data_IF_483758558270
#
_entry.id   IF_483758558270
#
_cell.length_a   1.000
_cell.length_b   1.000
_cell.length_c   1.000
_cell.angle_alpha   90.00
_cell.angle_beta   90.00
_cell.angle_gamma   90.00
#
_symmetry.space_group_name_H-M   'P 1'
#
loop_
_entity.id
_entity.type
_entity.pdbx_description
1 polymer ?
#
# COMPACT_ATOMS: atom_id res chain seq x y z
N UNK A 1 -9.43 -16.90 -6.76
CA UNK A 1 -9.12 -17.07 -7.75
C UNK A 1 -8.51 -15.87 -8.96
N UNK A 2 -10.18 -15.88 -9.62
CA UNK A 2 -9.74 -14.82 -11.12
C UNK A 2 -9.63 -13.72 -10.95
N UNK A 3 -9.40 -13.05 -9.58
CA UNK A 3 -9.10 -11.49 -9.82
C UNK A 3 -7.77 -11.07 -8.51
N UNK A 4 -6.73 -12.22 -8.76
CA UNK A 4 -5.58 -11.93 -7.84
C UNK A 4 -4.36 -11.80 -9.74
N UNK A 5 -3.64 -10.65 -9.02
CA UNK A 5 -2.44 -11.03 -10.04
C UNK A 5 -1.43 -10.63 -8.95
N UNK A 6 -0.04 -10.92 -9.50
CA UNK A 6 1.33 -11.32 -8.66
C UNK A 6 2.66 -10.48 -9.75
N UNK A 7 3.07 -9.27 -8.78
CA UNK A 7 4.56 -8.98 -9.60
C UNK A 7 5.38 -9.63 -8.86
N UNK A 8 6.57 -9.61 -9.53
CA UNK A 8 8.05 -10.27 -9.01
C UNK A 8 8.93 -9.04 -9.23
N UNK A 9 9.56 -9.33 -9.04
CA UNK A 9 11.26 -8.54 -9.44
C UNK A 9 11.58 -9.05 -11.13
N UNK A 10 12.05 -8.26 -11.64
CA UNK A 10 12.31 -8.94 -13.40
C UNK A 10 13.14 -9.77 -13.48
N UNK A 11 14.25 -10.02 -12.42
CA UNK A 11 15.35 -10.50 -12.42
C UNK A 11 15.07 -11.85 -11.54
N UNK A 12 14.50 -11.91 -10.40
CA UNK A 12 13.95 -12.95 -9.59
C UNK A 12 13.40 -14.30 -10.48
N UNK A 13 14.57 -15.38 -10.77
CA UNK A 13 14.22 -16.63 -11.31
C UNK A 13 13.42 -17.41 -10.61
N UNK A 14 14.20 -17.65 -8.94
CA UNK A 14 13.23 -18.38 -8.03
C UNK A 14 11.62 -17.69 -7.60
N UNK A 15 11.53 -16.83 -7.78
CA UNK A 15 10.38 -16.29 -7.03
C UNK A 15 9.49 -16.83 -8.57
N UNK A 16 9.71 -16.50 -9.91
CA UNK A 16 9.08 -16.48 -11.01
C UNK A 16 9.07 -18.21 -10.84
N UNK A 17 9.93 -18.91 -10.52
CA UNK A 17 9.66 -20.27 -10.97
C UNK A 17 8.56 -20.74 -9.56
N UNK A 18 8.94 -20.66 -8.80
CA UNK A 18 7.44 -20.80 -7.35
C UNK A 18 6.75 -20.37 -7.59
N UNK A 19 5.88 -19.25 -8.20
CA UNK A 19 5.09 -18.96 -8.76
C UNK A 19 4.44 -19.71 -9.75
N UNK A 20 5.27 -19.83 -10.98
CA UNK A 20 4.53 -20.16 -12.44
C UNK A 20 4.53 -21.72 -11.91
N UNK A 21 5.40 -22.45 -11.56
CA UNK A 21 5.47 -24.05 -11.11
C UNK A 21 5.36 -25.18 -10.30
N UNK A 22 5.42 -24.32 -9.14
CA UNK A 22 5.05 -24.91 -8.02
C UNK A 22 3.84 -24.07 -7.60
N UNK A 23 3.51 -23.10 -7.12
CA UNK A 23 2.27 -22.36 -7.36
C UNK A 23 1.24 -22.46 -8.44
N UNK A 24 1.50 -22.77 -9.36
CA UNK A 24 0.88 -22.95 -10.81
C UNK A 24 -0.09 -21.88 -11.17
N UNK A 25 0.70 -20.56 -10.38
CA UNK A 25 -0.32 -19.32 -11.22
C UNK A 25 -0.48 -18.72 -12.70
N UNK A 26 -1.07 -18.36 -12.97
CA UNK A 26 -1.29 -18.00 -14.28
C UNK A 26 -0.34 -17.16 -15.19
N UNK A 27 0.25 -17.78 -15.98
CA UNK A 27 1.21 -16.72 -16.55
C UNK A 27 1.01 -15.50 -16.73
N UNK A 28 -0.25 -15.30 -17.37
CA UNK A 28 -0.82 -13.75 -18.05
C UNK A 28 -1.47 -12.89 -16.76
N UNK A 29 -1.07 -13.46 -15.56
CA UNK A 29 -1.45 -12.46 -14.79
C UNK A 29 -0.38 -12.26 -13.73
N UNK A 30 0.69 -12.69 -14.14
CA UNK A 30 2.63 -12.51 -13.68
C UNK A 30 3.27 -11.37 -14.04
N UNK A 31 3.59 -10.35 -13.53
CA UNK A 31 3.84 -9.05 -14.37
C UNK A 31 5.45 -8.97 -13.68
N UNK A 32 6.19 -8.62 -14.42
CA UNK A 32 7.90 -8.15 -13.88
C UNK A 32 8.12 -7.14 -13.94
N UNK A 33 8.49 -6.53 -12.54
CA UNK A 33 8.78 -5.13 -12.65
C UNK A 33 10.18 -4.81 -11.95
N UNK A 34 10.03 -3.43 -11.98
CA UNK A 34 11.76 -3.25 -11.49
C UNK A 34 12.70 -2.76 -10.12
N UNK A 35 13.32 -1.65 -10.11
CA UNK A 35 13.59 -1.32 -8.61
C UNK A 35 12.66 -0.59 -8.16
N UNK A 36 11.87 0.11 -8.49
CA UNK A 36 10.93 0.87 -7.93
C UNK A 36 9.99 0.16 -7.62
N UNK A 37 9.42 -0.85 -8.23
CA UNK A 37 8.01 -1.53 -7.50
C UNK A 37 8.26 -2.91 -7.04
N UNK A 38 9.07 -3.96 -7.50
CA UNK A 38 9.42 -4.85 -6.83
C UNK A 38 11.33 -5.12 -6.16
N UNK A 39 11.77 -4.20 -5.85
CA UNK A 39 13.14 -4.50 -4.76
C UNK A 39 11.91 -3.70 -3.41
N UNK A 40 12.70 -3.97 -2.53
CA UNK A 40 12.68 -3.00 -1.35
C UNK A 40 13.77 -3.27 -0.62
N UNK A 41 13.91 -1.93 0.03
CA UNK A 41 13.48 -0.38 0.15
C UNK A 41 13.14 -0.35 -1.21
N UNK A 42 11.83 0.94 -2.00
CA UNK A 42 11.95 1.52 -3.47
C UNK A 42 13.45 1.88 -3.64
N UNK A 43 13.50 1.67 -4.69
CA UNK A 43 15.02 2.00 -5.21
C UNK A 43 16.02 1.87 -4.58
N UNK A 44 16.14 0.62 -3.79
CA UNK A 44 17.44 0.84 -2.93
C UNK A 44 18.68 -0.19 -3.45
N UNK A 45 18.72 0.03 -4.74
CA UNK A 45 19.98 -0.69 -5.51
C UNK A 45 20.18 0.33 -5.91
N UNK A 46 19.76 1.50 -6.43
CA UNK A 46 20.20 2.81 -7.02
C UNK A 46 20.59 4.09 -5.81
N UNK A 47 19.26 4.35 -5.15
CA UNK A 47 19.12 5.38 -3.90
C UNK A 47 19.03 4.99 -2.35
N UNK A 48 18.91 3.99 -2.29
CA UNK A 48 17.66 3.44 -0.88
C UNK A 48 18.97 3.56 -0.21
N UNK A 49 18.39 3.38 1.16
CA UNK A 49 19.00 3.75 2.44
C UNK A 49 20.23 2.14 2.90
N UNK A 50 21.45 2.67 3.75
CA UNK A 50 22.10 1.29 3.55
C UNK A 50 21.20 0.13 4.53
N UNK A 51 21.34 -0.89 4.75
CA UNK A 51 21.41 -1.82 5.43
C UNK A 51 19.93 -3.10 4.65
N UNK A 52 19.78 -4.28 5.72
CA UNK A 52 18.25 -5.59 4.69
C UNK A 52 17.98 -4.54 3.41
N UNK A 53 18.20 -5.45 2.70
CA UNK A 53 17.10 -5.10 1.20
C UNK A 53 16.96 -6.74 0.38
N UNK A 54 15.71 -6.56 -0.41
CA UNK A 54 15.93 -7.43 -1.37
C UNK A 54 14.71 -7.18 -2.70
N UNK A 55 14.51 -8.31 -3.43
CA UNK A 55 13.43 -8.29 -4.62
C UNK A 55 12.42 -8.74 -3.37
N UNK A 56 11.04 -8.42 -4.06
CA UNK A 56 10.31 -8.29 -3.41
C UNK A 56 8.72 -9.06 -4.29
N UNK A 57 7.49 -9.62 -4.22
CA UNK A 57 6.65 -10.52 -4.58
C UNK A 57 5.40 -9.21 -4.06
N UNK A 58 4.58 -8.95 -5.13
CA UNK A 58 3.36 -8.68 -4.13
C UNK A 58 2.29 -9.13 -5.16
N UNK A 59 0.93 -8.97 -4.08
CA UNK A 59 -0.15 -10.04 -4.60
C UNK A 59 -1.35 -8.78 -4.60
N UNK A 60 -1.98 -8.59 -6.35
CA UNK A 60 -2.62 -7.92 -6.21
C UNK A 60 -4.16 -8.04 -6.45
N UNK A 61 -5.32 -7.21 -5.89
CA UNK A 61 -6.52 -7.42 -6.34
C UNK A 61 -6.70 -6.83 -7.36
N UNK A 62 -7.30 -7.64 -8.39
CA UNK A 62 -8.46 -6.83 -9.24
C UNK A 62 -9.58 -6.56 -9.41
N UNK A 63 -10.22 -5.33 -9.30
CA UNK A 63 -11.65 -4.53 -8.79
C UNK A 63 -12.14 -4.56 -10.57
N UNK A 64 -11.46 -4.97 -11.70
CA UNK A 64 -12.19 -4.97 -12.59
C UNK A 64 -11.74 -3.91 -13.48
N UNK A 65 -12.56 -3.09 -14.67
CA UNK A 65 -12.00 -2.20 -15.89
C UNK A 65 -12.29 -0.89 -15.22
N UNK A 66 -11.49 -0.02 -15.41
CA UNK A 66 -11.30 1.28 -14.74
C UNK A 66 -11.70 2.25 -15.99
N UNK A 67 -12.54 2.83 -16.26
CA UNK A 67 -13.46 4.13 -17.46
C UNK A 67 -12.15 5.25 -17.48
N UNK A 68 -11.51 5.57 -16.25
CA UNK A 68 -10.15 6.08 -16.47
C UNK A 68 -8.88 6.06 -16.98
N UNK A 69 -8.51 4.47 -17.39
CA UNK A 69 -7.46 3.79 -17.24
C UNK A 69 -7.23 3.79 -19.14
N UNK A 70 -6.12 4.96 -19.60
CA UNK A 70 -5.54 5.04 -20.62
C UNK A 70 -5.39 3.76 -21.60
N UNK A 71 -4.81 3.00 -20.97
CA UNK A 71 -4.73 1.88 -20.49
C UNK A 71 -5.26 0.43 -21.36
N UNK A 72 -6.31 0.90 -21.24
CA UNK A 72 -7.43 0.15 -21.55
C UNK A 72 -7.25 -1.75 -21.19
N UNK A 73 -7.32 -2.48 -21.50
CA UNK A 73 -6.98 -4.37 -21.69
C UNK A 73 -4.95 -4.46 -21.34
N UNK A 74 -4.74 -3.85 -21.93
CA UNK A 74 -3.50 -3.66 -21.24
C UNK A 74 -2.78 -2.89 -20.02
N UNK A 75 -3.58 -2.52 -19.58
CA UNK A 75 -3.79 -2.08 -17.77
C UNK A 75 -3.35 -3.77 -17.00
N UNK A 76 -2.08 -3.38 -16.01
CA UNK A 76 -1.75 -4.52 -15.17
C UNK A 76 -1.21 -3.55 -13.89
N UNK A 77 -0.65 -4.11 -12.70
CA UNK A 77 -0.38 -3.52 -11.29
C UNK A 77 0.63 -2.71 -11.18
N UNK A 78 1.34 -2.21 -12.53
CA UNK A 78 2.14 -0.96 -12.63
C UNK A 78 1.64 0.46 -12.99
N UNK A 79 -0.06 0.21 -13.37
CA UNK A 79 -0.82 0.71 -13.33
C UNK A 79 -1.10 1.78 -12.33
N UNK A 80 -1.26 3.21 -12.19
CA UNK A 80 -1.91 4.08 -11.25
C UNK A 80 -3.04 4.29 -11.58
N UNK A 81 -4.04 3.99 -11.97
CA UNK A 81 -5.46 3.93 -12.43
C UNK A 81 -6.04 3.39 -11.23
N UNK A 82 -5.64 2.69 -10.37
CA UNK A 82 -6.49 2.09 -9.07
C UNK A 82 -7.34 0.79 -9.61
N UNK A 83 -7.48 0.56 -10.87
CA UNK A 83 -7.79 -1.10 -11.53
C UNK A 83 -7.41 -2.02 -10.18
N UNK A 84 -5.71 -1.97 -9.54
CA UNK A 84 -5.07 -3.06 -8.81
C UNK A 84 -4.89 -2.31 -7.66
N UNK A 85 -5.17 -3.15 -6.64
CA UNK A 85 -4.82 -2.89 -5.37
C UNK A 85 -4.07 -3.77 -4.73
N UNK A 86 -2.74 -3.11 -4.61
CA UNK A 86 -1.67 -4.20 -4.05
C UNK A 86 -2.13 -4.42 -1.99
N UNK A 87 -2.32 -6.07 -2.29
CA UNK A 87 -2.93 -6.41 -0.98
C UNK A 87 -1.71 -6.62 0.15
N UNK A 88 -0.86 -7.52 -0.57
CA UNK A 88 0.25 -8.26 0.52
C UNK A 88 1.69 -8.41 -0.37
N UNK A 89 2.46 -8.01 0.59
CA UNK A 89 4.01 -7.83 -0.47
C UNK A 89 4.82 -8.56 0.62
N UNK A 90 5.44 -9.80 -0.45
CA UNK A 90 6.57 -10.65 0.55
C UNK A 90 8.45 -9.88 0.10
N UNK A 91 8.56 -9.86 1.17
CA UNK A 91 9.95 -9.15 0.67
C UNK A 91 10.61 -10.32 1.40
N UNK A 92 11.62 -10.55 -0.05
CA UNK A 92 12.87 -12.05 0.15
C UNK A 92 14.45 -10.93 0.60
N UNK A 93 14.71 -10.44 1.68
CA UNK A 93 15.65 -9.89 2.15
C UNK A 93 16.89 -10.77 2.06
N UNK A 94 17.51 -10.71 1.24
CA UNK A 94 19.08 -11.44 0.54
C UNK A 94 19.91 -10.53 0.61
N UNK A 95 20.14 -9.12 0.89
CA UNK A 95 21.15 -8.40 0.83
C UNK A 95 21.12 -7.71 1.98
N UNK A 96 22.84 -7.21 1.97
CA UNK A 96 22.50 -5.80 2.69
C UNK A 96 23.33 -4.49 2.01
N UNK A 97 22.45 -4.02 2.03
CA UNK A 97 23.68 -2.21 0.72
C UNK A 97 24.38 -1.79 1.77
N UNK A 98 25.53 -1.41 1.18
CA UNK A 98 26.06 -0.78 1.65
C UNK A 98 26.48 0.42 0.76
N UNK A 99 27.46 1.47 1.61
CA UNK A 99 27.75 2.79 0.66
C UNK A 99 28.39 2.58 -1.16
N UNK A 100 27.91 3.37 -1.63
CA UNK A 100 27.85 3.81 -3.08
C UNK A 100 27.13 2.33 -4.00
N UNK A 101 25.52 2.12 -2.60
CA UNK A 101 24.93 1.01 -3.66
C UNK A 101 25.46 -0.54 -4.08
N UNK A 102 26.59 -0.75 -3.00
CA UNK A 102 27.08 -2.37 -2.88
C UNK A 102 25.90 -3.37 -2.26
N UNK A 103 25.75 -4.11 -2.97
CA UNK A 103 24.70 -5.22 -2.53
C UNK A 103 25.61 -6.47 -1.77
N UNK A 104 25.98 -6.66 -0.54
CA UNK A 104 26.69 -7.86 -0.06
C UNK A 104 25.28 -8.47 0.38
N UNK A 105 25.83 -10.02 -0.38
CA UNK A 105 24.93 -11.29 0.52
C UNK A 105 24.40 -11.26 1.98
N UNK A 106 23.44 -11.61 2.36
CA UNK A 106 23.08 -11.59 3.39
C UNK A 106 23.45 -13.46 4.11
N UNK A 107 24.45 -13.50 4.94
CA UNK A 107 24.37 -15.18 5.80
C UNK A 107 23.26 -16.12 5.96
N UNK A 108 22.47 -15.83 5.93
CA UNK A 108 20.71 -16.19 5.57
C UNK A 108 19.75 -14.98 5.09
N UNK A 109 18.95 -15.94 3.32
CA UNK A 109 18.04 -15.09 3.10
C UNK A 109 16.85 -15.45 4.73
N UNK A 110 15.57 -14.49 4.50
CA UNK A 110 14.80 -13.95 5.24
C UNK A 110 13.60 -13.10 4.25
N UNK A 111 12.58 -13.91 5.09
CA UNK A 111 11.03 -13.11 4.48
C UNK A 111 10.76 -12.21 4.97
N UNK A 112 10.24 -11.30 5.20
CA UNK A 112 9.53 -10.00 5.38
C UNK A 112 7.95 -9.72 5.11
N UNK A 113 7.26 -9.45 5.35
CA UNK A 113 6.16 -9.91 4.79
C UNK A 113 4.93 -8.64 5.16
N UNK A 114 4.87 -7.83 4.64
CA UNK A 114 3.25 -7.00 4.73
C UNK A 114 2.14 -6.95 4.34
N UNK A 115 0.87 -6.87 5.36
CA UNK A 115 -0.23 -7.32 4.27
C UNK A 115 -1.41 -5.90 4.31
N UNK A 116 -1.52 -4.85 4.17
CA UNK A 116 -2.72 -3.91 4.47
C UNK A 116 -4.01 -4.41 4.84
N UNK A 117 -3.95 -3.78 6.16
CA UNK A 117 -5.23 -4.63 6.69
C UNK A 117 -6.88 -4.09 5.97
N UNK A 118 -6.56 -2.59 5.90
CA UNK A 118 -7.78 -1.59 4.95
C UNK A 118 -7.90 -2.46 3.77
N UNK A 119 -7.01 -2.65 2.91
CA UNK A 119 -6.95 -3.55 1.43
C UNK A 119 -7.75 -4.62 1.57
N UNK A 120 -6.88 -5.65 2.55
CA UNK A 120 -7.57 -6.87 2.55
C UNK A 120 -9.35 -6.72 3.23
N UNK A 121 -9.38 -5.68 4.31
CA UNK A 121 -10.84 -5.74 4.66
C UNK A 121 -11.96 -5.84 3.68
N UNK A 122 -11.44 -4.47 2.72
CA UNK A 122 -12.22 -4.40 1.42
C UNK A 122 -12.21 -5.21 0.40
N UNK A 123 -11.45 -6.19 -0.05
CA UNK A 123 -11.08 -7.01 -0.52
C UNK A 123 -12.17 -8.63 -0.45
N UNK A 124 -11.98 -8.71 0.85
CA UNK A 124 -12.94 -9.89 1.91
C UNK A 124 -14.55 -9.11 1.45
N UNK A 125 -14.68 -7.79 1.98
CA UNK A 125 -16.37 -7.53 2.23
C UNK A 125 -16.84 -6.83 0.96
N UNK A 126 -16.03 -7.47 -0.28
CA UNK A 126 -16.52 -6.91 -1.54
C UNK A 126 -16.30 -5.76 -1.81
N UNK A 127 -16.15 -4.41 -1.00
CA UNK A 127 -16.04 -3.13 -1.19
C UNK A 127 -15.32 -2.53 -2.11
N UNK A 128 -15.48 -0.99 -2.60
CA UNK A 128 -14.84 -1.11 -3.74
C UNK A 128 -13.34 0.07 -3.35
N UNK A 129 -13.71 0.43 -1.84
CA UNK A 129 -12.83 1.35 -1.58
C UNK A 129 -12.40 1.02 0.26
N UNK A 130 -11.72 1.15 0.82
CA UNK A 130 -10.91 0.88 2.19
C UNK A 130 -12.34 2.03 3.10
N UNK A 131 -12.95 2.86 2.65
CA UNK A 131 -13.74 3.73 3.54
C UNK A 131 -15.02 3.45 3.49
N UNK A 132 -15.54 2.24 2.49
CA UNK A 132 -17.05 1.55 2.73
C UNK A 132 -16.82 0.55 3.77
N UNK A 133 -15.64 0.47 4.15
CA UNK A 133 -15.85 -0.84 5.02
C UNK A 133 -16.40 -0.77 6.42
N UNK A 134 -16.62 -1.83 7.26
CA UNK A 134 -16.94 -1.54 8.73
C UNK A 134 -15.51 -0.69 9.30
N UNK A 135 -14.48 -0.66 9.18
CA UNK A 135 -13.31 0.10 9.88
C UNK A 135 -13.46 1.59 9.39
N UNK A 136 -14.21 1.88 8.42
CA UNK A 136 -14.35 3.74 8.59
C UNK A 136 -16.07 4.40 8.10
N UNK A 137 -16.70 3.01 7.90
CA UNK A 137 -18.12 3.56 7.93
C UNK A 137 -18.53 4.28 9.33
N UNK A 138 -18.06 3.56 10.39
CA UNK A 138 -18.61 4.31 11.62
C UNK A 138 -17.76 5.91 11.89
N UNK A 139 -16.68 5.94 11.76
CA UNK A 139 -16.15 6.81 11.63
C UNK A 139 -16.82 8.16 10.95
N UNK A 140 -17.24 7.99 9.46
CA UNK A 140 -17.52 8.42 8.85
C UNK A 140 -19.07 9.17 8.98
N UNK A 141 -20.09 8.18 9.50
CA UNK A 141 -21.71 8.34 10.20
C UNK A 141 -20.69 9.55 11.11
N UNK A 142 -19.81 9.45 12.22
CA UNK A 142 -19.50 10.28 13.04
C UNK A 142 -19.21 11.54 12.49
N UNK A 143 -18.68 11.98 11.42
CA UNK A 143 -18.02 12.58 10.76
C UNK A 143 -19.76 13.81 10.26
N UNK A 144 -20.62 13.22 9.69
CA UNK A 144 -22.02 13.40 9.53
C UNK A 144 -22.59 13.94 10.73
N UNK A 145 -22.69 13.44 11.45
CA UNK A 145 -23.26 13.22 12.75
C UNK A 145 -23.12 14.20 13.65
N UNK A 146 -21.80 15.04 14.48
CA UNK A 146 -20.85 15.28 15.10
C UNK A 146 -20.51 16.44 14.03
N UNK A 147 -20.17 16.56 13.39
CA UNK A 147 -19.11 17.71 12.48
C UNK A 147 -19.95 18.26 11.50
N UNK A 148 -20.63 17.71 10.68
CA UNK A 148 -21.85 18.42 9.70
C UNK A 148 -22.68 18.51 10.32
N UNK A 149 -23.40 17.78 11.18
CA UNK A 149 -25.01 18.64 12.14
C UNK A 149 -25.95 19.01 10.88
N UNK A 150 -25.95 18.81 9.73
CA UNK A 150 -26.77 19.04 8.85
C UNK A 150 -26.40 20.77 8.00
N UNK A 151 -24.84 21.48 8.71
CA UNK A 151 -24.95 22.42 8.30
C UNK A 151 -23.87 23.08 7.41
N UNK A 152 -22.91 22.55 7.67
CA UNK A 152 -21.77 21.80 7.01
C UNK A 152 -21.52 20.75 5.81
N UNK A 153 -21.38 21.21 4.54
CA UNK A 153 -21.72 20.23 3.34
C UNK A 153 -20.44 19.69 3.23
N UNK A 154 -19.38 18.40 3.66
CA UNK A 154 -18.24 18.58 3.41
C UNK A 154 -18.79 17.45 1.74
N UNK A 155 -17.54 17.71 0.65
CA UNK A 155 -17.22 17.23 -0.45
C UNK A 155 -16.77 15.95 -0.01
N UNK A 156 -17.18 14.98 -0.68
CA UNK A 156 -17.02 13.27 -0.14
C UNK A 156 -15.61 13.18 -0.32
N UNK A 157 -14.65 13.69 -1.11
CA UNK A 157 -12.99 13.68 -0.87
C UNK A 157 -12.82 14.29 0.42
N UNK A 158 -13.28 15.16 1.01
CA UNK A 158 -12.84 16.13 1.92
C UNK A 158 -13.09 15.13 3.28
N UNK A 159 -14.97 14.57 3.34
CA UNK A 159 -15.06 13.55 4.18
C UNK A 159 -14.01 12.34 4.73
N UNK A 160 -13.39 11.59 3.20
CA UNK A 160 -12.72 10.59 3.39
C UNK A 160 -11.11 11.00 3.63
N UNK A 161 -10.68 11.87 2.86
CA UNK A 161 -9.71 12.69 4.13
C UNK A 161 -9.73 12.68 5.50
N UNK A 162 -10.41 13.18 6.02
CA UNK A 162 -10.95 13.63 7.62
C UNK A 162 -11.06 12.01 8.25
N UNK A 163 -11.37 11.18 7.37
CA UNK A 163 -11.98 10.13 8.19
C UNK A 163 -10.68 9.07 8.41
N UNK A 164 -9.73 8.93 7.55
CA UNK A 164 -8.07 8.66 7.27
C UNK A 164 -7.41 9.02 8.55
N UNK A 165 -7.65 10.60 8.10
CA UNK A 165 -6.52 10.92 9.67
C UNK A 165 -6.61 11.47 10.52
N UNK A 166 -8.05 11.50 11.06
CA UNK A 166 -8.72 11.17 12.28
C UNK A 166 -8.34 9.87 12.52
N UNK A 167 -8.56 8.52 11.99
CA UNK A 167 -8.09 7.14 12.64
C UNK A 167 -6.34 7.38 12.66
N UNK A 168 -5.98 7.51 11.96
CA UNK A 168 -4.48 7.51 11.87
C UNK A 168 -3.76 8.36 13.27
N UNK A 169 -4.28 10.02 13.21
CA UNK A 169 -4.17 10.87 15.21
C UNK A 169 -4.53 9.53 16.08
N UNK A 170 -5.47 9.28 15.86
CA UNK A 170 -6.23 8.49 17.23
C UNK A 170 -5.20 7.47 17.47
N UNK A 171 -4.56 6.44 16.96
CA UNK A 171 -3.72 5.51 16.66
C UNK A 171 -2.04 5.96 16.85
N UNK A 172 -1.59 6.99 16.35
CA UNK A 172 -0.69 7.49 16.58
C UNK A 172 -0.41 8.20 18.02
N UNK A 173 -1.29 9.19 18.79
CA UNK A 173 -1.62 9.39 19.83
C UNK A 173 -1.56 8.11 20.80
N UNK A 174 -2.60 6.86 20.92
CA UNK A 174 -2.67 6.15 21.64
C UNK A 174 -1.15 5.41 21.76
N UNK A 175 -0.57 5.58 20.73
CA UNK A 175 0.97 4.92 20.83
C UNK A 175 1.94 5.67 21.25
N UNK A 176 1.61 7.26 21.63
CA UNK A 176 2.44 7.61 22.54
C UNK A 176 2.54 8.68 21.75
N UNK A 177 2.36 8.73 20.54
CA UNK A 177 2.84 10.49 19.35
C UNK A 177 2.31 10.93 20.08
N UNK A 178 3.09 12.73 20.76
CA UNK A 178 2.22 13.81 20.77
C UNK A 178 2.28 14.38 19.43
N UNK A 179 1.47 15.42 19.61
CA UNK A 179 1.66 16.06 17.99
C UNK A 179 2.69 17.31 18.17
N UNK A 180 3.29 17.70 17.55
CA UNK A 180 4.38 18.48 17.74
C UNK A 180 4.79 18.63 16.39
N UNK A 181 5.70 19.38 16.72
CA UNK A 181 6.99 20.82 15.27
C UNK A 181 7.84 19.67 14.74
N UNK A 182 8.00 18.56 15.40
CA UNK A 182 9.43 17.75 14.98
C UNK A 182 9.27 16.32 15.17
N UNK A 183 9.84 15.57 13.92
CA UNK A 183 9.87 14.11 13.96
C UNK A 183 8.27 13.75 13.72
N UNK A 184 8.13 12.57 14.33
CA UNK A 184 6.98 12.04 13.69
C UNK A 184 5.30 12.59 14.74
N UNK A 185 6.11 13.22 15.74
CA UNK A 185 4.98 14.55 16.13
C UNK A 185 4.31 16.01 15.05
N UNK A 186 5.22 16.33 14.09
CA UNK A 186 4.97 16.93 12.95
C UNK A 186 3.79 16.23 12.28
N UNK A 187 4.18 15.03 11.81
CA UNK A 187 3.06 14.64 10.83
C UNK A 187 1.51 14.78 11.49
N UNK A 188 1.66 14.32 13.00
CA UNK A 188 0.41 14.30 13.42
C UNK A 188 -0.28 15.44 13.54
N UNK A 189 0.96 16.61 14.05
CA UNK A 189 0.11 17.66 13.90
C UNK A 189 -0.75 18.38 12.55
N UNK A 190 0.23 17.87 11.47
CA UNK A 190 -0.38 18.17 10.24
C UNK A 190 -1.72 17.52 9.79
N UNK A 191 -1.79 16.31 10.30
CA UNK A 191 -2.61 15.56 10.39
C UNK A 191 -3.97 16.46 10.23
N UNK A 192 -4.03 16.42 11.90
CA UNK A 192 -4.86 17.18 12.34
C UNK A 192 -5.26 18.58 11.75
N UNK A 193 -4.32 19.53 11.17
CA UNK A 193 -4.32 20.69 10.91
C UNK A 193 -5.16 20.65 8.96
N UNK A 194 -5.00 19.62 8.77
CA UNK A 194 -5.73 19.30 7.45
C UNK A 194 -7.16 19.10 7.48
N UNK A 195 -7.09 18.56 8.31
CA UNK A 195 -8.44 18.03 8.81
C UNK A 195 -9.70 19.48 8.85
N UNK A 196 -8.95 20.00 10.47
CA UNK A 196 -9.36 21.15 10.94
C UNK A 196 -9.65 21.88 9.40
N UNK A 197 -8.62 22.19 8.56
CA UNK A 197 -9.24 23.67 7.42
C UNK A 197 -10.04 23.08 6.45
N UNK A 198 -10.69 21.63 6.35
CA UNK A 198 -11.62 20.96 5.88
C UNK A 198 -12.74 21.28 6.52
N UNK A 199 -12.98 21.72 7.33
CA UNK A 199 -14.74 21.90 8.15
C UNK A 199 -15.01 23.07 8.34
#
# INVERSE_FOLDING_TARGET
GDKLWVSIYKDDTEAEDIWLNHMKFPKHKLVKLGDKSNFWPSNARLNGPNGPCGPCSEIFFDYGFNPRCDKGDQCDPDCSCGRFSEVWNLVFTQFNRKDGGVLEPLPNKNIDTGMGLERLVAVVQGKKTNYDTDLFMPIRKAIHSEICQGKIKLGDRDELVIADHIRAVVFAISDGVIPSNKERGSVVKRLINDSTNLV
#
